data_IF_814462396599
#
_entry.id   IF_814462396599
#
_cell.length_a   1.000
_cell.length_b   1.000
_cell.length_c   1.000
_cell.angle_alpha   90.00
_cell.angle_beta   90.00
_cell.angle_gamma   90.00
#
_symmetry.space_group_name_H-M   'P 1'
#
loop_
_entity.id
_entity.type
_entity.pdbx_description
1 polymer ?
#
# COMPACT_ATOMS: atom_id res chain seq x y z
N UNK A 1 -22.15 6.67 -10.01
CA UNK A 1 -21.79 5.96 -10.49
C UNK A 1 -20.64 5.72 -11.64
N UNK A 2 -19.42 5.57 -12.10
CA UNK A 2 -18.07 5.57 -12.63
C UNK A 2 -18.56 5.92 -14.30
N UNK A 3 -17.81 6.18 -14.98
CA UNK A 3 -18.12 6.34 -16.63
C UNK A 3 -17.68 5.86 -17.20
N UNK A 4 -17.49 4.90 -18.36
CA UNK A 4 -16.35 4.94 -19.20
C UNK A 4 -16.39 5.89 -20.73
N UNK A 5 -15.45 6.66 -20.92
CA UNK A 5 -15.24 7.28 -21.83
C UNK A 5 -13.72 7.33 -22.53
N UNK A 6 -13.59 6.05 -24.07
CA UNK A 6 -12.32 5.62 -24.75
C UNK A 6 -11.86 4.82 -23.45
N UNK A 7 -10.81 4.94 -23.08
CA UNK A 7 -10.08 4.62 -22.23
C UNK A 7 -9.40 5.19 -20.54
N UNK A 8 -10.78 6.27 -20.76
CA UNK A 8 -10.84 7.01 -19.24
C UNK A 8 -12.10 6.27 -18.56
N UNK A 9 -12.05 6.18 -17.35
CA UNK A 9 -13.08 6.40 -16.41
C UNK A 9 -12.93 7.74 -15.67
N UNK A 10 -14.46 7.96 -15.66
CA UNK A 10 -15.01 9.22 -15.16
C UNK A 10 -15.90 9.05 -13.89
N UNK A 11 -15.22 9.70 -12.92
CA UNK A 11 -16.25 9.63 -11.71
C UNK A 11 -17.02 10.99 -11.25
N UNK A 12 -18.38 11.16 -11.49
CA UNK A 12 -19.24 12.21 -11.80
C UNK A 12 -18.98 12.64 -9.90
N UNK A 13 -18.86 11.97 -8.99
CA UNK A 13 -18.68 12.30 -7.73
C UNK A 13 -17.11 11.45 -6.88
N UNK A 14 -16.03 11.63 -7.74
CA UNK A 14 -14.70 10.91 -7.28
C UNK A 14 -14.56 10.60 -5.55
N UNK A 15 -14.36 9.75 -5.20
CA UNK A 15 -13.73 8.97 -4.28
C UNK A 15 -12.33 10.00 -3.99
N UNK A 16 -12.59 10.57 -2.43
CA UNK A 16 -10.90 11.17 -1.99
C UNK A 16 -10.45 10.69 -1.51
N UNK A 17 -8.83 10.73 -1.62
CA UNK A 17 -7.87 10.61 -0.78
C UNK A 17 -7.29 10.96 0.50
N UNK A 18 -8.26 9.93 1.59
CA UNK A 18 -8.40 10.87 2.89
C UNK A 18 -6.59 11.07 3.55
N UNK A 19 -6.01 10.14 3.38
CA UNK A 19 -4.59 10.67 3.91
C UNK A 19 -3.49 9.42 2.90
N UNK A 20 -1.86 9.68 2.86
CA UNK A 20 -0.89 8.91 2.68
C UNK A 20 -0.33 8.91 3.57
N UNK A 21 0.98 7.81 3.64
CA UNK A 21 1.57 7.51 4.53
C UNK A 21 2.85 6.84 3.72
N UNK A 22 4.13 7.00 3.87
CA UNK A 22 5.50 6.65 3.12
C UNK A 22 6.39 6.27 4.31
N UNK A 23 6.72 4.98 4.31
CA UNK A 23 7.56 4.62 5.22
C UNK A 23 9.17 4.19 4.48
N UNK A 24 9.87 4.46 4.05
CA UNK A 24 11.70 4.19 3.49
C UNK A 24 12.05 3.45 4.56
N UNK A 25 13.12 2.81 3.60
CA UNK A 25 14.18 1.92 4.09
C UNK A 25 15.86 2.53 4.00
N UNK A 26 17.02 2.67 4.04
CA UNK A 26 18.20 2.77 4.37
C UNK A 26 18.61 3.62 3.06
N UNK A 27 18.45 3.28 1.75
CA UNK A 27 18.53 3.72 0.95
C UNK A 27 18.02 4.97 0.16
N UNK A 28 16.62 4.81 0.37
CA UNK A 28 15.54 5.74 0.80
C UNK A 28 16.25 7.48 1.12
N UNK A 29 16.32 7.23 2.89
CA UNK A 29 17.42 7.88 3.39
C UNK A 29 18.47 8.49 2.70
N UNK A 30 19.06 7.75 2.04
CA UNK A 30 20.31 8.32 1.37
C UNK A 30 19.62 9.41 -0.09
N UNK A 31 18.70 9.20 -0.26
CA UNK A 31 18.24 9.77 -1.72
C UNK A 31 17.84 11.60 -1.48
N UNK A 32 18.04 12.11 -2.25
CA UNK A 32 17.17 13.30 -1.85
C UNK A 32 16.12 13.89 -1.96
N UNK A 33 14.93 12.20 -2.27
CA UNK A 33 13.87 12.57 -1.74
C UNK A 33 13.53 12.20 -0.02
N UNK A 34 14.75 12.04 0.25
CA UNK A 34 14.72 11.76 1.94
C UNK A 34 13.61 12.53 2.85
N UNK A 35 13.44 13.74 2.66
CA UNK A 35 12.64 14.49 3.61
C UNK A 35 11.06 14.54 3.21
N UNK A 36 10.57 13.91 2.39
CA UNK A 36 9.04 13.50 1.48
C UNK A 36 9.02 12.18 2.15
N UNK A 37 9.50 11.50 3.01
CA UNK A 37 9.39 10.05 3.86
C UNK A 37 8.37 10.46 5.08
N UNK A 38 7.87 9.84 5.57
CA UNK A 38 6.81 10.27 6.82
C UNK A 38 7.90 9.47 7.84
N UNK A 39 8.52 8.42 7.57
CA UNK A 39 9.56 7.46 8.41
C UNK A 39 10.08 7.14 7.76
N UNK A 40 11.84 7.14 8.15
CA UNK A 40 13.15 6.55 7.84
C UNK A 40 13.78 5.16 8.86
N UNK A 41 13.66 4.17 8.01
CA UNK A 41 14.58 3.19 8.55
C UNK A 41 15.95 3.07 8.22
N UNK A 42 16.83 2.80 9.26
CA UNK A 42 18.47 2.61 8.96
C UNK A 42 18.67 1.25 8.72
N UNK A 43 17.74 0.20 9.28
CA UNK A 43 17.89 -0.90 8.88
C UNK A 43 16.83 -1.67 8.06
N UNK A 44 16.95 -2.52 6.84
CA UNK A 44 15.86 -2.29 5.71
C UNK A 44 15.53 -3.70 6.20
N UNK A 45 15.65 -4.48 7.36
CA UNK A 45 15.18 -5.82 7.91
C UNK A 45 14.25 -5.68 9.44
N UNK A 46 14.47 -4.18 9.80
CA UNK A 46 13.38 -3.91 10.67
C UNK A 46 13.74 -4.63 12.22
N UNK A 47 14.86 -5.13 12.14
CA UNK A 47 14.89 -5.89 13.47
C UNK A 47 14.53 -7.06 12.88
N UNK A 48 13.88 -7.50 11.95
CA UNK A 48 13.10 -9.25 11.29
C UNK A 48 13.96 -10.26 11.16
N UNK A 49 13.62 -11.32 11.40
CA UNK A 49 14.37 -12.78 10.76
C UNK A 49 14.53 -12.73 9.59
N UNK A 50 13.50 -12.56 9.01
CA UNK A 50 13.23 -13.00 7.64
C UNK A 50 13.01 -11.51 6.87
N UNK A 51 13.10 -11.82 5.22
CA UNK A 51 12.57 -10.22 4.60
C UNK A 51 11.40 -10.39 4.79
N UNK A 52 10.47 -11.35 4.44
CA UNK A 52 8.97 -11.20 4.65
C UNK A 52 8.12 -10.78 5.94
N UNK A 53 9.23 -11.26 6.88
CA UNK A 53 8.69 -10.29 8.36
C UNK A 53 9.07 -9.20 8.47
N UNK A 54 10.16 -8.80 7.51
CA UNK A 54 10.28 -7.14 7.63
C UNK A 54 9.55 -6.50 6.54
N UNK A 55 9.27 -6.99 5.18
CA UNK A 55 7.72 -6.52 4.92
C UNK A 55 6.65 -6.23 5.24
N UNK A 56 6.36 -7.42 5.97
CA UNK A 56 4.87 -7.13 6.39
C UNK A 56 4.93 -6.41 7.79
N UNK A 57 6.12 -6.24 8.27
CA UNK A 57 6.20 -5.29 9.72
C UNK A 57 5.87 -4.03 9.51
N UNK A 58 7.06 -3.51 7.76
CA UNK A 58 6.78 -2.66 6.62
C UNK A 58 5.29 -1.44 5.92
N UNK A 59 4.97 -2.36 6.18
CA UNK A 59 3.60 -2.30 5.33
C UNK A 59 2.61 -2.20 6.51
N UNK A 60 2.85 -3.13 7.84
CA UNK A 60 1.78 -2.80 8.98
C UNK A 60 1.84 -1.53 9.43
N UNK A 61 3.45 -0.88 9.90
CA UNK A 61 3.58 0.38 10.20
C UNK A 61 2.83 1.19 9.13
N UNK A 62 2.82 1.39 8.37
CA UNK A 62 2.62 2.17 7.18
C UNK A 62 1.92 2.33 7.28
N UNK A 63 0.74 1.27 7.29
CA UNK A 63 -0.66 1.20 7.28
C UNK A 63 -1.52 1.69 8.48
N UNK A 64 -1.00 1.56 9.27
CA UNK A 64 -1.08 2.39 10.73
C UNK A 64 -1.21 3.58 10.49
N UNK A 65 0.25 3.98 10.34
CA UNK A 65 0.47 5.54 10.33
C UNK A 65 -0.44 6.30 9.54
N UNK A 66 -0.73 5.78 8.42
CA UNK A 66 -1.54 6.52 7.02
C UNK A 66 -2.93 6.15 8.00
N UNK A 67 -4.06 5.15 8.50
CA UNK A 67 -4.84 5.12 9.72
C UNK A 67 -4.68 6.38 10.68
N UNK A 68 -3.37 6.55 11.53
CA UNK A 68 -3.49 7.85 11.90
C UNK A 68 -3.39 9.22 11.50
N UNK A 69 -3.20 9.19 10.28
CA UNK A 69 -2.89 10.74 9.49
C UNK A 69 -5.06 10.59 9.38
N UNK A 70 -5.27 9.91 8.86
CA UNK A 70 -6.40 9.66 8.79
C UNK A 70 -7.86 9.85 9.48
N UNK A 71 -6.96 10.25 10.93
CA UNK A 71 -8.15 10.39 12.11
C UNK A 71 -8.97 9.07 11.86
N UNK A 72 -8.09 7.89 11.83
CA UNK A 72 -8.93 6.69 11.01
C UNK A 72 -9.06 5.14 12.13
N UNK A 73 -9.57 4.09 11.88
CA UNK A 73 -9.00 2.99 12.73
C UNK A 73 -9.60 1.88 11.85
N UNK A 74 -8.52 0.63 11.92
CA UNK A 74 -9.26 -0.41 11.21
C UNK A 74 -10.86 -1.07 11.15
N UNK A 75 -11.33 0.06 11.81
CA UNK A 75 -13.18 -0.25 11.58
C UNK A 75 -13.30 0.56 11.00
N UNK A 76 -13.33 1.44 10.24
CA UNK A 76 -13.34 2.12 9.52
C UNK A 76 -13.10 1.64 7.79
N UNK A 77 -12.13 0.94 7.63
CA UNK A 77 -12.00 0.37 6.47
C UNK A 77 -12.25 -1.12 6.30
N UNK A 78 -13.38 -0.88 4.91
CA UNK A 78 -14.09 -1.89 4.48
C UNK A 78 -13.48 -2.94 3.50
N UNK A 79 -11.88 -2.76 3.32
CA UNK A 79 -11.35 -3.32 2.37
C UNK A 79 -9.98 -3.00 2.09
N UNK A 80 -8.95 -3.68 2.32
CA UNK A 80 -7.14 -3.54 1.80
C UNK A 80 -7.12 -4.10 0.54
N UNK A 81 -6.99 -3.54 -0.24
CA UNK A 81 -6.04 -3.40 -1.73
C UNK A 81 -4.51 -3.59 -1.28
N UNK A 82 -4.12 -4.50 -1.53
CA UNK A 82 -2.52 -4.80 -1.15
C UNK A 82 -1.72 -6.01 -1.99
N UNK A 83 -0.59 -5.18 -2.65
CA UNK A 83 0.43 -6.32 -3.34
C UNK A 83 1.86 -6.15 -2.48
N UNK A 84 2.81 -6.78 -2.77
CA UNK A 84 4.04 -6.74 -2.94
C UNK A 84 4.51 -7.67 -3.57
N UNK A 85 6.04 -7.14 -3.62
CA UNK A 85 6.70 -7.31 -4.98
C UNK A 85 7.79 -8.90 -4.55
N UNK A 86 8.02 -8.80 -3.57
CA UNK A 86 8.88 -9.98 -2.90
C UNK A 86 8.26 -11.61 -2.78
N UNK A 87 7.18 -11.54 -2.66
CA UNK A 87 6.17 -13.02 -2.40
C UNK A 87 5.04 -12.67 -2.58
N UNK A 88 4.85 -11.91 -3.61
CA UNK A 88 3.30 -11.98 -4.38
C UNK A 88 2.28 -12.17 -3.17
N UNK A 89 1.75 -11.31 -2.94
CA UNK A 89 0.68 -11.06 -1.68
C UNK A 89 1.38 -11.80 -0.40
N UNK A 90 2.15 -12.31 -0.13
CA UNK A 90 2.64 -12.85 1.30
C UNK A 90 2.64 -11.73 2.26
N UNK A 91 3.38 -11.42 2.15
CA UNK A 91 3.56 -10.06 3.26
C UNK A 91 2.01 -9.29 3.70
N UNK A 92 1.35 -8.84 2.40
CA UNK A 92 0.72 -8.24 2.72
C UNK A 92 -0.77 -9.26 2.89
N UNK A 93 -0.50 -10.18 2.65
CA UNK A 93 -1.59 -11.05 3.89
C UNK A 93 -1.41 -11.49 5.09
N UNK A 94 -0.01 -11.23 5.47
CA UNK A 94 -0.08 -11.46 6.83
C UNK A 94 -0.34 -10.04 7.16
N UNK A 95 0.19 -9.08 6.70
CA UNK A 95 -0.44 -7.20 7.17
C UNK A 95 -2.06 -7.11 7.10
N UNK A 96 -2.46 -8.14 6.21
CA UNK A 96 -3.82 -8.09 6.30
C UNK A 96 -4.22 -9.08 7.26
N UNK A 97 -4.08 -9.69 7.53
CA UNK A 97 -4.49 -10.46 8.83
C UNK A 97 -4.35 -10.05 10.18
N UNK A 98 -3.02 -8.99 10.55
CA UNK A 98 -2.46 -8.61 11.46
C UNK A 98 -3.60 -7.29 11.89
N UNK A 99 -3.79 -6.69 10.79
CA UNK A 99 -4.66 -5.24 10.47
C UNK A 99 -6.09 -6.13 11.19
N UNK A 100 -6.72 -7.19 10.56
CA UNK A 100 -7.85 -8.03 10.81
C UNK A 100 -8.65 -7.63 9.51
N UNK A 101 -8.37 -6.97 8.08
CA UNK A 101 -8.98 -6.33 7.66
C UNK A 101 -9.36 -7.31 6.28
N UNK A 102 -10.83 -7.37 5.92
CA UNK A 102 -10.92 -8.08 4.56
C UNK A 102 -9.67 -7.90 3.13
N UNK A 103 -9.48 -8.62 2.49
CA UNK A 103 -8.06 -7.92 1.96
C UNK A 103 -8.22 -9.28 0.44
N UNK A 104 -7.80 -8.22 -0.85
CA UNK A 104 -7.92 -8.77 -2.18
C UNK A 104 -6.50 -8.29 -2.24
N UNK A 105 -5.83 -9.61 -2.97
CA UNK A 105 -4.16 -9.32 -3.19
C UNK A 105 -4.12 -8.94 -4.86
N UNK A 106 -2.87 -8.04 -5.17
CA UNK A 106 -2.80 -7.37 -6.54
C UNK A 106 -1.75 -7.68 -6.71
N UNK A 107 -1.31 -8.43 -8.47
CA UNK A 107 -0.40 -8.88 -8.43
C UNK A 107 0.20 -8.02 -9.76
N UNK A 108 0.31 -6.84 -9.53
CA UNK A 108 0.77 -5.50 -10.46
C UNK A 108 2.58 -5.44 -10.64
N UNK A 109 2.70 -6.02 -9.45
CA UNK A 109 4.33 -5.55 -9.22
C UNK A 109 4.22 -3.91 -8.86
N UNK A 110 5.34 -3.10 -10.07
CA UNK A 110 5.49 -1.82 -10.11
C UNK A 110 4.24 -0.94 -9.87
N UNK A 111 3.02 -1.96 -10.71
CA UNK A 111 1.87 -1.20 -10.78
C UNK A 111 0.81 -1.00 -9.99
N UNK A 112 1.12 -1.87 -8.79
CA UNK A 112 0.23 -2.80 -7.81
C UNK A 112 -0.01 -1.35 -7.03
N UNK A 113 0.30 -0.25 -6.54
CA UNK A 113 -0.57 1.10 -6.02
C UNK A 113 -1.41 1.49 -7.71
N UNK A 114 -1.16 1.76 -8.51
CA UNK A 114 -2.02 2.29 -9.47
C UNK A 114 -2.92 1.67 -9.38
N UNK A 115 -3.02 -0.16 -9.24
CA UNK A 115 -4.41 -0.95 -9.48
C UNK A 115 -5.11 -0.72 -8.59
N UNK A 116 -4.51 -0.88 -7.22
CA UNK A 116 -5.06 -0.47 -5.78
C UNK A 116 -6.09 0.72 -6.17
N UNK A 117 -5.43 1.76 -6.50
CA UNK A 117 -6.30 3.27 -6.56
C UNK A 117 -7.25 2.97 -7.50
N UNK A 118 -7.25 2.50 -8.78
CA UNK A 118 -8.29 2.67 -9.50
C UNK A 118 -8.91 1.73 -9.28
N UNK A 119 -9.12 0.60 -8.66
CA UNK A 119 -9.90 -0.39 -8.33
C UNK A 119 -10.32 0.04 -7.24
N UNK A 120 -9.78 0.50 -6.12
CA UNK A 120 -10.51 1.10 -5.21
C UNK A 120 -11.49 2.57 -5.43
N UNK A 121 -11.41 3.17 -6.34
CA UNK A 121 -12.25 4.40 -6.91
C UNK A 121 -13.21 3.70 -7.36
N UNK A 122 -13.29 2.72 -8.15
CA UNK A 122 -14.69 2.44 -9.08
C UNK A 122 -15.14 0.97 -7.25
N UNK A 123 -14.39 0.69 -6.20
CA UNK A 123 -15.53 0.26 -5.57
C UNK A 123 -16.10 1.56 -4.78
N UNK A 124 -15.59 2.35 -4.05
CA UNK A 124 -16.06 3.42 -3.97
C UNK A 124 -17.13 3.94 -4.27
N UNK A 125 -16.79 4.44 -5.81
CA UNK A 125 -18.11 5.42 -6.31
C UNK A 125 -19.38 4.29 -7.26
N UNK A 126 -19.38 3.37 -6.63
CA UNK A 126 -20.13 1.65 -6.68
C UNK A 126 -20.97 1.84 -5.59
N UNK A 127 -20.48 2.59 -4.39
CA UNK A 127 -21.32 2.21 -2.60
C UNK A 127 -20.72 0.42 -2.40
N UNK A 128 -20.22 0.17 -2.52
CA UNK A 128 -19.22 -0.91 -2.67
C UNK A 128 -18.22 -1.72 -1.04
N UNK A 129 -17.98 -0.21 -1.35
CA UNK A 129 -17.05 0.12 0.07
C UNK A 129 -17.33 1.75 0.50
N UNK A 130 -16.61 2.03 2.11
CA UNK A 130 -16.77 3.39 2.11
C UNK A 130 -15.52 4.16 2.41
N UNK A 131 -14.76 3.05 3.20
CA UNK A 131 -13.89 3.32 3.18
C UNK A 131 -12.46 2.04 3.08
N UNK A 132 -11.06 2.29 2.40
CA UNK A 132 -10.28 1.43 1.64
C UNK A 132 -8.94 2.05 2.24
N UNK A 133 -8.36 0.86 2.27
CA UNK A 133 -6.55 1.01 2.11
C UNK A 133 -6.53 0.81 1.26
N UNK A 134 -5.35 1.27 0.21
CA UNK A 134 -4.73 1.04 -0.76
C UNK A 134 -3.49 1.10 -0.64
N UNK A 135 -2.48 -0.20 -0.57
CA UNK A 135 -1.37 -0.27 -0.07
C UNK A 135 -0.07 -1.04 -0.76
N UNK A 136 0.71 -0.91 -1.10
CA UNK A 136 1.68 -1.56 -1.82
C UNK A 136 3.09 -1.29 -0.94
N UNK A 137 4.41 -2.42 -1.18
CA UNK A 137 5.56 -2.25 -0.45
C UNK A 137 6.81 -2.62 -1.50
N UNK A 138 7.57 -2.03 -1.96
CA UNK A 138 8.34 -2.85 -2.46
C UNK A 138 9.86 -2.75 -1.62
N UNK A 139 10.12 -3.73 -1.00
CA UNK A 139 11.55 -4.21 -0.06
C UNK A 139 12.21 -5.23 -1.16
N UNK A 140 13.48 -4.07 -1.29
CA UNK A 140 14.13 -4.59 -2.01
C UNK A 140 15.29 -5.90 -1.38
N UNK A 141 15.45 -7.09 -1.80
CA UNK A 141 16.38 -7.95 -0.85
C UNK A 141 17.44 -7.94 -1.50
N UNK A 142 17.57 -8.07 -2.97
CA UNK A 142 18.79 -7.93 -3.98
C UNK A 142 18.16 -6.93 -5.18
N UNK A 143 18.92 -5.72 -5.50
CA UNK A 143 18.81 -4.95 -6.85
C UNK A 143 18.58 -5.79 -7.89
N UNK A 144 17.15 -5.57 -7.96
CA UNK A 144 16.55 -6.47 -9.36
C UNK A 144 16.62 -5.77 -10.54
N UNK A 145 17.53 -4.71 -10.83
CA UNK A 145 17.93 -3.33 -11.57
C UNK A 145 19.64 -3.91 -11.89
N UNK A 146 19.81 -4.39 -11.00
CA UNK A 146 21.55 -4.62 -11.10
C UNK A 146 21.58 -6.27 -12.05
N UNK A 147 20.07 -7.21 -12.17
CA UNK A 147 20.78 -7.84 -12.90
C UNK A 147 19.92 -8.14 -14.35
N UNK A 148 20.08 -7.08 -14.88
CA UNK A 148 19.69 -6.79 -16.62
C UNK A 148 20.87 -6.21 -16.82
#
# INVERSE_FOLDING_TARGET
>A
MATRRGDTLIFPKPPVIAAHACIGGKKEGESPLAAEFDELHSDNRLGQASWEAAETQLQLQTARLCLKKAHATEKDVSLLLAGDLQAQCTASGYAARALGLPFAGLFGACSTMAEALGVGACLCSAGMADGLLAMTCLLYTSDAADDM
#
